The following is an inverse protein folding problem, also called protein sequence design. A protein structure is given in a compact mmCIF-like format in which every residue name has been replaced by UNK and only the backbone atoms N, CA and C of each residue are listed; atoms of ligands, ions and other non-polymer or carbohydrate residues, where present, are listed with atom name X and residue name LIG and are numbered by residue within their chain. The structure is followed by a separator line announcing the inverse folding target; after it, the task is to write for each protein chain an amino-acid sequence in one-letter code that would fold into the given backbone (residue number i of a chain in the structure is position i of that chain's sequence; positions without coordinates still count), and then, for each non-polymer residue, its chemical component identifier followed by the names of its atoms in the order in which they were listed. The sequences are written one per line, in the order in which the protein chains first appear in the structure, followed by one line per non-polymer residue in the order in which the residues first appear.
data_IF_847204152552
#
_entry.id   IF_847204152552
#
_cell.length_a   1.000
_cell.length_b   1.000
_cell.length_c   1.000
_cell.angle_alpha   90.00
_cell.angle_beta   90.00
_cell.angle_gamma   90.00
#
_symmetry.space_group_name_H-M   'P 1'
#
loop_
_entity.id
_entity.type
_entity.pdbx_description
1 polymer ?
#
# COMPACT_ATOMS: atom_id res chain seq x y z
N UNK A 1 1.01 2.41 -3.01
CA UNK A 1 1.47 1.99 -4.39
C UNK A 1 2.89 1.53 -4.05
N UNK A 2 2.71 0.18 -4.33
CA UNK A 2 4.57 -0.11 -4.96
C UNK A 2 4.86 -0.86 -5.96
N UNK A 3 5.85 0.00 -6.06
CA UNK A 3 6.73 -0.11 -7.74
C UNK A 3 7.22 -1.16 -7.87
N UNK A 4 7.42 -2.26 -9.00
CA UNK A 4 8.22 -3.11 -8.96
C UNK A 4 8.57 -3.02 -10.46
N UNK A 5 9.68 -3.36 -11.21
CA UNK A 5 10.47 -4.02 -12.34
C UNK A 5 9.57 -4.90 -13.34
N UNK A 6 9.34 -6.06 -12.62
CA UNK A 6 8.79 -7.12 -13.01
C UNK A 6 7.38 -7.02 -13.40
N UNK A 7 6.29 -6.02 -12.79
CA UNK A 7 4.91 -5.91 -12.92
C UNK A 7 4.86 -4.02 -13.30
N UNK A 8 4.78 -3.72 -14.55
CA UNK A 8 4.47 -2.45 -15.28
C UNK A 8 3.30 -2.01 -14.90
N UNK A 9 2.90 -0.86 -13.97
CA UNK A 9 1.91 -0.26 -13.51
C UNK A 9 1.17 0.28 -14.47
N UNK A 10 -0.47 -0.08 -14.50
CA UNK A 10 -0.77 1.09 -15.24
C UNK A 10 -0.99 2.84 -14.54
N UNK A 11 -0.92 3.37 -15.84
CA UNK A 11 -0.95 5.28 -14.77
C UNK A 11 -2.13 5.62 -14.41
N UNK A 12 -3.26 4.51 -14.27
CA UNK A 12 -4.98 4.74 -13.81
C UNK A 12 -4.32 5.16 -12.32
N UNK A 13 -3.52 5.66 -11.54
CA UNK A 13 -4.07 5.95 -10.36
C UNK A 13 -4.11 7.77 -10.45
N UNK A 14 -5.41 8.45 -10.60
CA UNK A 14 -5.66 9.52 -11.72
C UNK A 14 -5.89 10.77 -11.00
N UNK A 15 -5.55 10.34 -9.28
CA UNK A 15 -5.97 11.04 -8.02
C UNK A 15 -4.60 11.49 -7.48
N UNK A 16 -3.75 10.59 -6.99
CA UNK A 16 -3.06 10.44 -6.26
C UNK A 16 -1.72 11.17 -6.45
N UNK A 17 -1.18 12.28 -5.76
CA UNK A 17 -0.05 13.19 -6.77
C UNK A 17 1.39 13.28 -5.65
N UNK A 18 0.68 12.54 -4.14
CA UNK A 18 1.92 12.70 -3.21
C UNK A 18 1.65 11.62 -2.36
N UNK A 19 2.85 10.94 -1.93
CA UNK A 19 2.85 9.84 -0.98
C UNK A 19 3.66 9.65 0.09
N UNK A 20 4.14 8.71 0.35
CA UNK A 20 5.40 7.98 1.31
C UNK A 20 6.04 6.90 0.44
N UNK A 21 7.22 7.16 0.73
CA UNK A 21 8.46 6.10 0.55
C UNK A 21 8.93 5.61 1.64
N UNK A 22 8.83 4.32 2.16
CA UNK A 22 9.25 3.14 3.54
C UNK A 22 10.81 3.09 3.10
N UNK A 23 11.62 2.79 4.08
CA UNK A 23 12.50 2.30 3.90
C UNK A 23 12.66 1.16 3.74
N UNK A 24 13.43 0.50 2.98
CA UNK A 24 13.42 -1.33 2.58
C UNK A 24 13.80 -1.91 4.38
N UNK A 25 12.98 -3.02 4.40
CA UNK A 25 12.95 -3.53 5.89
C UNK A 25 14.23 -3.63 6.70
N UNK A 26 15.50 -4.35 4.94
CA UNK A 26 16.65 -4.34 5.64
C UNK A 26 17.64 -3.29 5.38
N UNK A 27 17.07 -2.18 4.99
CA UNK A 27 18.09 -1.26 4.97
C UNK A 27 17.69 0.44 5.80
N UNK A 28 16.42 -0.18 6.90
CA UNK A 28 16.17 1.18 7.31
C UNK A 28 17.23 1.41 8.91
N UNK A 29 16.68 2.55 8.94
CA UNK A 29 18.11 2.64 10.28
C UNK A 29 17.46 2.03 11.41
N UNK A 30 18.08 1.99 12.50
CA UNK A 30 17.83 0.93 13.83
C UNK A 30 17.17 1.51 14.63
N UNK A 31 17.11 2.55 14.48
CA UNK A 31 15.70 3.30 15.42
C UNK A 31 14.12 3.40 14.81
N UNK A 32 14.86 2.83 13.66
CA UNK A 32 13.30 2.53 12.50
C UNK A 32 12.59 1.41 13.37
N UNK A 33 11.00 1.14 12.88
CA UNK A 33 10.26 0.01 13.56
C UNK A 33 10.17 -1.16 11.94
N UNK A 34 9.74 -1.63 12.16
CA UNK A 34 9.99 -2.51 10.77
C UNK A 34 8.40 -2.59 10.50
N UNK A 35 7.75 -2.45 9.10
CA UNK A 35 6.78 -2.36 8.59
C UNK A 35 6.14 -3.53 8.14
N UNK A 36 5.30 -3.69 8.70
CA UNK A 36 4.91 -5.69 8.12
C UNK A 36 3.95 -5.31 6.95
N UNK A 37 3.61 -6.22 6.30
CA UNK A 37 2.26 -6.24 5.51
C UNK A 37 1.50 -7.44 5.92
N UNK A 38 0.23 -6.87 5.69
CA UNK A 38 -0.84 -7.71 6.61
C UNK A 38 -1.40 -8.77 5.46
N UNK A 39 -1.79 -8.49 4.56
CA UNK A 39 -2.32 -9.07 3.15
C UNK A 39 -2.00 -8.39 1.81
N UNK A 40 -1.91 -9.12 0.82
CA UNK A 40 -1.94 -8.65 -0.71
C UNK A 40 -3.19 -8.72 -1.34
N UNK A 41 -3.61 -7.97 -2.62
CA UNK A 41 -4.83 -8.56 -3.11
C UNK A 41 -4.03 -8.58 -5.10
N UNK A 42 -4.45 -9.08 -5.52
CA UNK A 42 -3.42 -8.92 -7.24
C UNK A 42 -4.04 -7.60 -7.65
N UNK A 43 -5.47 -7.37 -7.30
CA UNK A 43 -5.96 -6.31 -8.69
C UNK A 43 -6.19 -5.08 -6.99
N UNK A 44 -7.03 -4.12 -7.35
CA UNK A 44 -7.91 -3.32 -6.41
C UNK A 44 -8.75 -4.18 -5.70
N UNK A 45 -8.36 -4.18 -4.23
CA UNK A 45 -9.13 -5.25 -3.06
C UNK A 45 -10.34 -4.53 -2.29
N UNK A 46 -10.89 -3.66 -2.92
CA UNK A 46 -12.20 -2.59 -2.36
C UNK A 46 -11.81 -2.70 -0.95
N UNK A 47 -10.71 -2.13 -0.20
CA UNK A 47 -10.56 -2.94 1.01
C UNK A 47 -10.70 -1.95 2.39
N UNK A 48 -12.09 -0.73 1.66
CA UNK A 48 -12.60 0.01 2.26
C UNK A 48 -13.40 -0.47 2.63
N UNK A 49 -14.20 -1.99 2.18
CA UNK A 49 -15.44 -2.70 2.41
C UNK A 49 -14.87 -4.06 3.05
N UNK A 50 -13.89 -4.48 2.98
CA UNK A 50 -13.46 -5.56 4.27
C UNK A 50 -13.37 -5.91 5.30
N UNK A 51 -14.13 -6.54 6.21
CA UNK A 51 -14.17 -6.82 7.80
C UNK A 51 -13.53 -7.96 8.07
N UNK A 52 -13.05 -8.22 9.05
CA UNK A 52 -13.15 -9.20 10.54
C UNK A 52 -13.80 -8.69 11.48
N UNK A 53 -14.37 -9.70 12.26
CA UNK A 53 -14.95 -10.32 13.58
C UNK A 53 -15.99 -8.43 13.23
N UNK A 54 -16.39 -7.93 12.30
CA UNK A 54 -17.11 -6.59 12.37
C UNK A 54 -16.62 -5.11 12.07
N UNK A 55 -14.97 -5.13 12.17
CA UNK A 55 -14.17 -4.10 12.07
C UNK A 55 -13.54 -4.54 10.90
N UNK A 56 -13.33 -2.78 10.02
CA UNK A 56 -12.84 -2.81 8.73
C UNK A 56 -11.60 -2.81 8.97
N UNK A 57 -10.47 -3.97 8.38
CA UNK A 57 -9.03 -3.97 8.51
C UNK A 57 -8.76 -4.61 7.48
N UNK A 58 -9.31 -3.91 6.31
CA UNK A 58 -8.80 -4.21 5.03
C UNK A 58 -8.44 -5.66 4.41
N UNK A 59 -8.83 -6.41 5.08
CA UNK A 59 -7.79 -7.72 5.16
C UNK A 59 -8.98 -9.34 5.03
N UNK A 60 -9.81 -8.86 5.50
CA UNK A 60 -11.25 -9.91 5.87
C UNK A 60 -12.36 -10.04 4.51
N UNK A 61 -13.37 -10.62 4.54
CA UNK A 61 -14.45 -10.73 3.69
C UNK A 61 -15.17 -9.23 3.25
N UNK A 62 -15.27 -8.86 2.23
CA UNK A 62 -16.47 -7.99 1.99
C UNK A 62 -17.91 -8.45 2.15
N UNK A 63 -18.42 -7.07 2.79
CA UNK A 63 -20.32 -7.34 3.11
C UNK A 63 -20.86 -7.90 1.76
N UNK A 64 -20.55 -7.62 0.74
CA UNK A 64 -20.98 -8.55 -0.60
C UNK A 64 -20.83 -9.90 -0.81
N UNK A 65 -19.83 -10.03 -0.09
CA UNK A 65 -19.72 -11.59 -0.51
C UNK A 65 -19.07 -12.23 0.42
N UNK A 66 -19.64 -12.08 2.30
CA UNK A 66 -19.10 -12.42 3.07
C UNK A 66 -18.66 -14.09 3.55
N UNK A 67 -18.79 -14.92 2.41
CA UNK A 67 -18.37 -16.48 2.20
C UNK A 67 -17.05 -16.59 1.68
N UNK A 68 -17.41 -16.00 0.24
CA UNK A 68 -16.88 -16.34 -0.96
C UNK A 68 -15.28 -15.04 -1.41
N UNK A 69 -15.05 -13.43 0.15
CA UNK A 69 -14.52 -13.37 -0.18
C UNK A 69 -13.28 -13.14 0.90
N UNK A 70 -13.44 -13.84 1.73
CA UNK A 70 -13.19 -14.34 2.71
C UNK A 70 -11.00 -14.56 2.49
N UNK A 71 -10.07 -14.53 3.38
CA UNK A 71 -8.91 -14.66 2.93
C UNK A 71 -8.50 -16.06 2.40
N UNK A 72 -7.62 -15.98 1.38
CA UNK A 72 -7.26 -16.94 0.33
C UNK A 72 -7.06 -18.04 0.71
N UNK A 73 -6.10 -18.31 2.24
CA UNK A 73 -5.72 -19.29 2.87
C UNK A 73 -6.86 -19.99 3.46
N UNK A 74 -7.85 -19.37 3.76
CA UNK A 74 -9.03 -19.92 4.97
C UNK A 74 -9.86 -20.15 3.71
N UNK A 75 -9.49 -20.64 2.29
CA UNK A 75 -10.75 -21.27 1.19
C UNK A 75 -9.25 -21.99 0.69
N UNK A 76 -8.18 -22.46 1.09
CA UNK A 76 -7.40 -23.44 0.39
C UNK A 76 -6.59 -22.57 -1.07
N UNK A 77 -6.90 -21.45 -1.16
CA UNK A 77 -6.24 -20.62 -2.18
C UNK A 77 -4.91 -20.49 -1.97
N UNK A 78 -4.29 -20.82 -2.76
CA UNK A 78 -2.31 -20.49 -2.29
C UNK A 78 -1.68 -20.62 -3.68
N UNK A 79 -2.00 -20.66 -4.93
CA UNK A 79 -1.92 -20.13 -5.97
C UNK A 79 -2.13 -19.32 -6.89
N UNK A 80 -1.92 -18.88 -7.60
CA UNK A 80 -2.18 -17.31 -8.53
C UNK A 80 -3.13 -17.83 -9.57
N UNK A 81 -3.27 -19.28 -9.89
CA UNK A 81 -3.70 -19.95 -10.61
C UNK A 81 -5.51 -20.01 -10.13
N UNK A 82 -5.12 -20.35 -8.91
CA UNK A 82 -6.67 -21.04 -8.15
C UNK A 82 -6.98 -19.51 -7.27
N UNK A 83 -6.68 -18.49 -7.80
CA UNK A 83 -7.21 -17.02 -7.35
C UNK A 83 -7.48 -16.50 -8.53
N UNK A 84 -6.84 -16.91 -9.52
CA UNK A 84 -7.94 -16.41 -10.84
C UNK A 84 -8.81 -17.09 -10.83
N UNK A 85 -9.00 -19.00 -11.33
CA UNK A 85 -10.06 -18.76 -11.48
C UNK A 85 -11.40 -18.71 -10.32
N UNK A 86 -10.98 -18.54 -9.29
CA UNK A 86 -12.02 -17.72 -8.36
C UNK A 86 -12.50 -16.61 -8.82
N UNK A 87 -11.71 -15.91 -9.23
CA UNK A 87 -11.96 -14.37 -9.50
C UNK A 87 -12.89 -14.11 -10.42
N UNK A 88 -12.27 -15.34 -11.22
CA UNK A 88 -13.29 -15.31 -12.95
C UNK A 88 -14.70 -16.29 -12.45
N UNK A 89 -14.70 -16.67 -11.63
CA UNK A 89 -16.16 -17.91 -11.31
C UNK A 89 -17.37 -17.22 -11.36
N UNK A 90 -17.07 -15.82 -11.16
CA UNK A 90 -18.57 -15.07 -11.53
C UNK A 90 -18.40 -14.11 -12.43
N UNK A 91 -19.68 -13.29 -12.94
CA UNK A 91 -19.31 -12.46 -14.56
C UNK A 91 -18.91 -11.22 -13.47
N UNK A 92 -18.10 -10.77 -14.87
CA UNK A 92 -18.03 -9.02 -14.82
C UNK A 92 -18.47 -8.23 -14.68
N UNK A 93 -19.54 -8.34 -13.53
CA UNK A 93 -19.81 -6.96 -13.72
C UNK A 93 -19.94 -6.03 -12.53
N UNK A 94 -20.17 -4.82 -12.63
CA UNK A 94 -20.24 -3.63 -11.94
C UNK A 94 -19.24 -3.91 -10.55
N UNK A 95 -17.64 -4.42 -10.74
CA UNK A 95 -16.84 -4.44 -10.02
C UNK A 95 -16.89 -5.43 -8.84
N UNK A 96 -17.80 -6.51 -9.32
CA UNK A 96 -18.54 -7.51 -8.66
C UNK A 96 -17.31 -8.41 -8.25
N UNK A 97 -16.31 -9.14 -9.59
CA UNK A 97 -15.31 -9.45 -9.24
C UNK A 97 -13.88 -9.24 -8.10
N UNK A 98 -13.99 -7.84 -7.77
CA UNK A 98 -13.31 -6.94 -7.12
C UNK A 98 -13.77 -7.21 -5.95
N UNK A 99 -14.71 -7.34 -5.31
CA UNK A 99 -15.56 -7.81 -4.52
C UNK A 99 -15.58 -9.45 -3.97
N UNK A 100 -15.68 -9.67 -4.87
CA UNK A 100 -15.32 -11.65 -4.79
C UNK A 100 -14.43 -11.69 -4.47
N UNK A 101 -13.29 -11.76 -5.00
CA UNK A 101 -11.67 -12.17 -5.02
C UNK A 101 -11.53 -11.95 -3.32
N UNK A 102 -10.60 -13.24 -3.00
CA UNK A 102 -10.27 -12.86 -1.64
C UNK A 102 -8.92 -12.27 -2.03
N UNK A 103 -7.90 -11.69 -0.41
CA UNK A 103 -6.67 -10.94 -0.29
C UNK A 103 -5.94 -12.30 -0.10
N UNK A 104 -4.28 -12.37 -0.07
CA UNK A 104 -3.74 -13.07 0.57
C UNK A 104 -2.98 -12.14 1.78
N UNK A 105 -3.32 -13.35 3.69
CA UNK A 105 -2.76 -12.77 4.23
C UNK A 105 -1.12 -12.92 4.18
N UNK A 106 -0.32 -11.81 4.49
CA UNK A 106 1.05 -11.93 4.57
C UNK A 106 1.76 -11.76 5.90
N UNK A 107 0.74 -12.39 6.82
CA UNK A 107 1.35 -11.94 8.42
C UNK A 107 2.59 -12.44 8.46
N UNK A 108 3.25 -12.61 9.49
CA UNK A 108 4.60 -12.83 10.12
C UNK A 108 4.60 -14.72 10.10
N UNK A 109 3.62 -14.63 10.80
CA UNK A 109 3.07 -16.35 11.04
C UNK A 109 2.72 -17.50 9.51
N UNK A 110 2.49 -16.93 8.85
CA UNK A 110 2.35 -17.82 7.83
C UNK A 110 3.55 -18.13 7.01
N UNK A 111 3.29 -19.72 7.02
CA UNK A 111 4.11 -20.73 6.09
C UNK A 111 4.35 -20.09 4.74
N UNK A 112 5.76 -20.11 4.30
CA UNK A 112 5.97 -19.73 2.90
C UNK A 112 5.76 -18.69 2.77
N UNK A 113 5.80 -17.50 3.07
CA UNK A 113 5.63 -16.07 2.71
C UNK A 113 6.03 -15.79 1.39
N UNK A 114 6.98 -16.26 0.90
CA UNK A 114 7.77 -15.97 -0.86
C UNK A 114 6.83 -16.82 -1.63
N UNK A 115 6.19 -17.80 -1.14
CA UNK A 115 4.87 -18.46 -2.42
C UNK A 115 3.82 -17.97 -2.22
N UNK A 116 3.29 -17.33 -1.37
CA UNK A 116 2.34 -16.33 -0.92
C UNK A 116 2.25 -15.32 -2.04
N UNK A 117 3.16 -14.33 -1.44
CA UNK A 117 3.80 -13.14 -2.22
C UNK A 117 3.59 -13.35 -3.83
N UNK A 118 4.50 -14.12 -4.40
CA UNK A 118 4.60 -14.88 -5.50
C UNK A 118 3.06 -15.31 -6.21
N UNK A 119 2.18 -15.97 -5.49
CA UNK A 119 0.91 -15.89 -6.07
C UNK A 119 -0.18 -14.74 -6.25
N UNK A 120 0.21 -13.93 -5.17
CA UNK A 120 -0.17 -12.42 -5.46
C UNK A 120 0.18 -12.17 -7.12
N UNK A 121 1.42 -12.23 -7.56
CA UNK A 121 1.95 -11.59 -8.31
C UNK A 121 1.86 -12.46 -10.14
N UNK A 122 1.37 -14.00 -9.54
CA UNK A 122 1.18 -14.32 -10.61
C UNK A 122 -0.20 -14.55 -11.14
N UNK A 123 -1.12 -14.53 -10.21
CA UNK A 123 -2.88 -14.11 -10.14
C UNK A 123 -2.93 -12.95 -10.74
N UNK A 124 -2.00 -11.68 -10.51
CA UNK A 124 -2.23 -10.31 -11.27
C UNK A 124 -1.85 -10.64 -13.20
N UNK A 125 -0.71 -11.60 -13.53
CA UNK A 125 0.18 -11.51 -14.43
C UNK A 125 -1.13 -12.21 -15.11
N UNK A 126 -1.85 -13.07 -14.59
CA UNK A 126 -3.07 -13.95 -15.63
C UNK A 126 -4.24 -13.15 -15.72
N UNK A 127 -4.20 -11.81 -15.08
CA UNK A 127 -5.76 -11.17 -14.63
C UNK A 127 -5.52 -9.88 -15.89
N UNK A 128 -3.69 -9.82 -16.13
CA UNK A 128 -3.24 -8.84 -17.08
C UNK A 128 -3.46 -9.19 -18.79
N UNK A 129 -2.91 -10.88 -18.58
CA UNK A 129 -3.23 -11.55 -19.92
C UNK A 129 -4.42 -11.89 -20.30
N UNK A 130 -5.57 -11.83 -19.69
CA UNK A 130 -6.86 -12.24 -19.91
C UNK A 130 -7.70 -11.08 -20.16
N UNK A 131 -7.55 -9.84 -19.73
CA UNK A 131 -8.27 -8.25 -19.95
C UNK A 131 -7.31 -7.52 -20.91
N UNK A 132 -6.30 -7.54 -20.97
CA UNK A 132 -5.14 -6.75 -21.68
C UNK A 132 -4.64 -5.45 -20.33
N UNK A 133 -5.28 -5.16 -19.55
CA UNK A 133 -4.83 -4.33 -18.60
C UNK A 133 -5.53 -5.31 -17.28
N UNK A 134 -4.10 -5.09 -16.11
CA UNK A 134 -4.65 -5.51 -14.88
C UNK A 134 -4.56 -3.96 -14.19
N UNK A 135 -5.47 -3.55 -13.50
CA UNK A 135 -5.36 -2.37 -12.49
C UNK A 135 -4.10 -2.54 -11.57
N UNK A 136 -3.64 -1.26 -10.39
CA UNK A 136 -3.14 -1.78 -9.43
C UNK A 136 -2.79 -2.88 -8.71
N UNK A 137 -1.76 -3.45 -8.18
CA UNK A 137 -2.35 -4.64 -7.02
C UNK A 137 -2.35 -3.60 -5.62
N UNK A 138 -2.76 -4.02 -5.05
CA UNK A 138 -3.05 -3.43 -3.27
C UNK A 138 -2.02 -4.31 -2.40
N UNK A 139 -1.76 -3.70 -1.45
CA UNK A 139 -0.66 -4.07 -0.37
C UNK A 139 -1.31 -3.18 0.97
N UNK A 140 -1.89 -4.03 1.90
CA UNK A 140 -1.82 -3.52 3.10
C UNK A 140 -0.62 -3.58 4.04
N UNK A 141 -0.36 -2.30 4.43
CA UNK A 141 0.78 -2.69 5.51
C UNK A 141 0.20 -2.21 7.07
N UNK A 142 0.65 -3.46 8.28
CA UNK A 142 0.66 -2.86 9.11
C UNK A 142 1.19 -1.63 9.66
N UNK A 143 0.71 -0.59 10.23
CA UNK A 143 1.39 0.61 10.74
C UNK A 143 1.59 0.11 12.43
N UNK A 144 3.13 0.31 12.43
CA UNK A 144 3.62 0.14 13.86
C UNK A 144 2.90 1.21 14.60
N UNK A 145 2.44 0.61 15.82
CA UNK A 145 1.94 1.97 17.17
C UNK A 145 0.57 2.79 16.62
N UNK A 146 -0.23 1.97 15.92
CA UNK A 146 -0.97 2.37 15.22
C UNK A 146 -2.38 1.97 16.63
N UNK A 147 -2.76 3.18 17.39
CA UNK A 147 -4.01 2.70 18.29
C UNK A 147 -5.05 3.17 17.87
N UNK A 148 -5.85 2.36 18.32
CA UNK A 148 -7.64 3.02 18.14
C UNK A 148 -7.74 3.78 19.58
N UNK A 149 -8.15 4.81 19.83
CA UNK A 149 -8.52 5.98 20.53
C UNK A 149 -9.91 6.12 20.67
N UNK A 150 -10.74 5.74 21.70
CA UNK A 150 -11.88 5.91 21.87
C UNK A 150 -12.50 7.02 23.24
N UNK A 151 -12.84 8.19 22.80
CA UNK A 151 -12.97 8.87 23.63
C UNK A 151 -14.14 8.89 24.97
N UNK A 152 -14.36 9.25 25.76
CA UNK A 152 -15.61 9.15 26.54
C UNK A 152 -16.99 9.24 25.63
N UNK A 153 -16.75 10.03 25.08
CA UNK A 153 -18.07 10.30 24.01
C UNK A 153 -18.29 8.48 23.27
N UNK A 154 -17.20 8.02 23.50
CA UNK A 154 -17.76 7.07 21.90
C UNK A 154 -16.92 7.43 20.94
N UNK A 155 -16.48 8.71 20.05
CA UNK A 155 -15.79 9.15 19.31
C UNK A 155 -14.19 8.04 18.96
N UNK A 156 -14.23 7.39 17.78
CA UNK A 156 -12.63 6.94 17.46
C UNK A 156 -12.02 7.98 16.72
N UNK A 157 -10.95 8.09 17.51
CA UNK A 157 -9.82 8.66 16.37
C UNK A 157 -8.47 7.79 16.74
N UNK A 158 -7.54 8.31 15.88
CA UNK A 158 -6.62 7.19 15.56
C UNK A 158 -5.14 8.06 15.88
N UNK A 159 -4.24 7.59 16.51
CA UNK A 159 -2.98 7.91 17.04
C UNK A 159 -1.85 7.15 16.51
N UNK A 160 -0.65 7.91 16.49
CA UNK A 160 0.85 6.76 16.39
C UNK A 160 1.65 7.60 17.37
N UNK A 161 1.53 6.72 18.86
CA UNK A 161 2.51 7.22 19.60
C UNK A 161 3.75 7.44 19.67
N UNK A 162 4.05 6.94 18.61
CA UNK A 162 5.70 7.33 18.49
C UNK A 162 5.75 7.74 16.66
N UNK A 163 5.49 8.47 15.79
CA UNK A 163 5.56 8.91 14.71
C UNK A 163 6.89 8.83 14.66
N UNK A 164 8.01 8.81 15.05
CA UNK A 164 9.08 9.35 14.90
C UNK A 164 10.15 8.20 14.49
N UNK A 165 9.55 6.28 15.01
CA UNK A 165 9.92 5.07 14.83
C UNK A 165 9.10 4.66 13.66
N UNK A 166 8.35 5.42 12.41
CA UNK A 166 7.62 5.16 11.62
C UNK A 166 9.11 5.47 10.08
N UNK A 167 9.18 3.97 9.80
CA UNK A 167 10.46 4.36 8.87
C UNK A 167 9.99 4.59 7.49
N UNK A 168 9.77 5.98 7.58
CA UNK A 168 9.48 7.10 6.12
C UNK A 168 11.18 7.41 5.89
N UNK A 169 11.33 7.51 4.83
CA UNK A 169 12.26 7.35 4.03
C UNK A 169 12.25 8.55 3.03
N UNK A 170 11.59 9.20 2.53
CA UNK A 170 10.75 10.27 1.90
C UNK A 170 9.19 10.14 1.52
N UNK A 171 9.00 11.62 1.51
CA UNK A 171 7.86 11.88 0.87
C UNK A 171 7.91 11.98 -0.76
N UNK A 172 7.12 11.35 -1.83
CA UNK A 172 7.29 11.60 -2.79
C UNK A 172 5.83 12.99 -3.62
N UNK A 173 6.67 13.15 -4.67
CA UNK A 173 5.12 14.09 -5.76
C UNK A 173 5.09 13.67 -7.29
N UNK A 174 4.40 13.87 -7.64
CA UNK A 174 4.09 13.45 -9.08
C UNK A 174 3.88 14.43 -10.02
N UNK A 175 3.34 15.96 -9.36
CA UNK A 175 2.80 17.17 -10.02
C UNK A 175 3.11 18.10 -9.13
N UNK A 176 2.95 19.44 -9.38
CA UNK A 176 2.62 20.50 -8.37
C UNK A 176 1.84 20.54 -7.86
N UNK A 177 0.37 19.86 -7.75
CA UNK A 177 -0.26 19.99 -6.62
C UNK A 177 -0.38 19.07 -5.32
N UNK A 178 1.06 17.88 -6.25
CA UNK A 178 1.16 16.80 -5.06
C UNK A 178 3.16 17.27 -4.32
N UNK A 179 3.52 18.18 -4.95
CA UNK A 179 4.45 18.73 -4.73
C UNK A 179 4.09 19.55 -3.06
N UNK A 180 2.95 20.74 -3.36
CA UNK A 180 2.35 21.15 -2.07
C UNK A 180 1.97 20.09 -1.16
N UNK A 181 1.38 19.20 -1.47
CA UNK A 181 0.84 18.15 -0.42
C UNK A 181 2.43 17.18 0.04
N UNK A 182 3.14 16.90 -0.28
CA UNK A 182 4.38 16.39 0.38
C UNK A 182 5.24 17.45 0.81
N UNK A 183 4.88 18.24 0.15
CA UNK A 183 6.09 19.51 1.73
C UNK A 183 5.17 20.02 2.68
N UNK A 184 3.69 19.57 2.79
CA UNK A 184 2.61 19.47 3.97
C UNK A 184 3.16 18.40 4.62
N UNK A 185 3.41 17.31 4.42
CA UNK A 185 4.03 16.18 4.86
C UNK A 185 5.02 16.34 5.12
N UNK A 186 6.23 16.97 4.61
CA UNK A 186 7.50 17.28 5.61
C UNK A 186 7.29 17.85 6.38
N UNK A 187 6.54 18.95 6.76
CA UNK A 187 6.39 20.28 7.99
C UNK A 187 5.83 19.31 8.98
N UNK A 188 4.43 18.67 8.53
CA UNK A 188 3.97 18.21 9.61
C UNK A 188 5.05 17.04 10.58
N UNK A 189 5.85 16.21 9.52
CA UNK A 189 6.60 15.50 10.20
C UNK A 189 7.71 15.74 10.50
N UNK A 190 8.15 16.55 10.28
CA UNK A 190 9.79 17.79 11.32
C UNK A 190 8.84 18.06 12.56
N UNK A 191 7.75 18.86 12.41
CA UNK A 191 6.79 19.03 13.57
C UNK A 191 6.75 18.27 14.91
N UNK A 192 6.14 16.89 13.70
CA UNK A 192 5.96 16.05 15.08
C UNK A 192 6.58 15.29 15.93
N UNK A 193 7.99 15.04 15.35
CA UNK A 193 9.09 13.90 15.39
C UNK A 193 10.33 14.83 15.49
N UNK A 194 10.53 15.95 14.99
CA UNK A 194 12.16 16.56 15.29
C UNK A 194 13.13 16.24 14.04
N UNK A 195 12.37 14.86 13.13
CA UNK A 195 13.05 14.68 12.17
C UNK A 195 13.08 14.72 10.64
N UNK A 196 14.44 14.92 9.82
CA UNK A 196 14.04 15.63 8.80
C UNK A 196 13.48 14.37 8.36
N UNK A 197 13.03 14.78 6.88
CA UNK A 197 12.39 13.53 5.63
C UNK A 197 11.90 14.53 4.76
N UNK A 198 13.05 13.88 3.80
CA UNK A 198 12.90 14.91 1.98
C UNK A 198 11.82 14.66 1.34
N UNK A 199 11.51 15.53 0.41
CA UNK A 199 10.72 15.27 -0.62
C UNK A 199 11.41 14.88 -1.94
N UNK A 200 10.98 14.00 -2.91
CA UNK A 200 11.14 13.54 -3.87
C UNK A 200 10.57 13.72 -5.33
N UNK A 201 10.57 14.39 -6.65
CA UNK A 201 10.02 13.76 -7.30
C UNK A 201 9.88 12.89 -8.19
N UNK A 202 8.65 11.82 -8.05
CA UNK A 202 8.70 10.73 -8.50
C UNK A 202 8.20 10.71 -10.07
N UNK A 203 8.67 9.70 -10.73
CA UNK A 203 8.19 9.46 -12.12
C UNK A 203 8.52 8.56 -12.67
N UNK A 204 7.36 8.07 -13.40
CA UNK A 204 7.05 6.44 -13.76
C UNK A 204 6.87 6.65 -15.38
N UNK A 205 7.62 6.08 -16.23
CA UNK A 205 8.03 5.81 -17.47
C UNK A 205 7.14 4.58 -17.82
N UNK A 206 5.76 4.54 -18.33
CA UNK A 206 4.97 3.10 -18.58
C UNK A 206 5.46 2.97 -19.93
N UNK A 207 6.27 2.88 -20.45
CA UNK A 207 6.38 2.71 -21.94
C UNK A 207 7.97 1.74 -21.16
N UNK A 208 9.16 1.78 -20.53
CA UNK A 208 9.44 0.97 -19.75
C UNK A 208 9.27 0.31 -18.79
N UNK A 209 8.55 0.64 -18.25
CA UNK A 209 8.11 0.79 -16.93
C UNK A 209 8.88 1.23 -15.33
N UNK A 210 10.55 1.83 -15.81
CA UNK A 210 11.31 2.72 -15.05
C UNK A 210 10.68 3.76 -14.36
N UNK A 211 10.87 3.91 -13.08
CA UNK A 211 10.25 4.21 -11.99
C UNK A 211 12.16 5.49 -11.65
N UNK A 212 12.04 6.57 -11.48
CA UNK A 212 13.19 7.52 -10.92
C UNK A 212 12.62 8.46 -10.29
N UNK A 213 13.64 8.55 -9.20
CA UNK A 213 13.31 9.61 -7.75
C UNK A 213 14.44 10.71 -8.21
N UNK A 214 14.06 11.59 -8.09
CA UNK A 214 14.93 13.12 -8.19
C UNK A 214 14.66 14.09 -6.94
N UNK A 215 15.74 14.47 -5.71
CA UNK A 215 15.64 15.20 -5.05
C UNK A 215 16.25 16.75 -6.06
N UNK A 216 15.14 17.59 -5.41
CA UNK A 216 16.02 19.11 -5.58
C UNK A 216 15.54 19.86 -4.32
N UNK A 217 16.25 20.48 -3.89
CA UNK A 217 16.51 21.19 -2.95
C UNK A 217 15.42 22.56 -2.81
N UNK A 218 14.91 23.13 -4.02
CA UNK A 218 13.69 24.01 -3.98
C UNK A 218 12.64 23.17 -3.97
N UNK A 219 12.59 22.13 -3.52
CA UNK A 219 11.34 21.35 -3.18
C UNK A 219 10.96 20.96 -1.79
N UNK A 220 12.26 21.60 -0.49
CA UNK A 220 12.31 21.42 0.64
C UNK A 220 11.60 22.42 1.13
N UNK A 221 11.02 22.22 2.41
CA UNK A 221 10.55 23.91 2.73
C UNK A 221 11.58 24.00 3.92
N UNK A 222 12.22 22.79 4.48
CA UNK A 222 12.69 23.13 5.54
C UNK A 222 14.11 24.19 5.70
N UNK A 223 14.67 25.52 6.49
CA UNK A 223 15.60 26.00 6.80
C UNK A 223 16.71 25.51 6.97
N UNK A 224 16.98 23.69 7.19
CA UNK A 224 17.91 23.20 8.11
C UNK A 224 19.08 22.92 6.93
N UNK A 225 18.64 23.18 5.58
CA UNK A 225 19.39 22.75 4.37
C UNK A 225 20.55 24.15 3.92
N UNK A 226 20.09 25.48 4.52
CA UNK A 226 20.52 26.86 4.44
C UNK A 226 21.88 26.82 5.33
N UNK A 227 22.50 25.98 5.67
CA UNK A 227 23.40 26.05 7.23
C UNK A 227 24.36 24.80 6.66
N UNK A 228 24.21 24.19 6.29
CA UNK A 228 25.31 22.81 6.14
C UNK A 228 25.58 22.93 4.61
N UNK A 229 26.09 24.01 4.07
CA UNK A 229 26.99 23.86 2.62
C UNK A 229 28.93 24.39 3.47
#
# INVERSE_FOLDING_TARGET
MYVRQDLPLDKSFKDKTSGLVYYPTQEKPLAKDVNSIRCAYPVDGYTDRRYTNGENDACGATVKYPTDSQPCQEQGIITGQEWYDHFAAIPDVDKDRLQHQCGFSLASNESNLGNIFKAVIDGQKLLQTARGSANYDELILGVPAYNKVTDANGNVSYNIDNPKSLPIEAFFYTNATGLTEAQGYQKDYLEATGTYVPVVQFDLDTTTGKVTYTYNKADQTDSYNQNNQ
#
